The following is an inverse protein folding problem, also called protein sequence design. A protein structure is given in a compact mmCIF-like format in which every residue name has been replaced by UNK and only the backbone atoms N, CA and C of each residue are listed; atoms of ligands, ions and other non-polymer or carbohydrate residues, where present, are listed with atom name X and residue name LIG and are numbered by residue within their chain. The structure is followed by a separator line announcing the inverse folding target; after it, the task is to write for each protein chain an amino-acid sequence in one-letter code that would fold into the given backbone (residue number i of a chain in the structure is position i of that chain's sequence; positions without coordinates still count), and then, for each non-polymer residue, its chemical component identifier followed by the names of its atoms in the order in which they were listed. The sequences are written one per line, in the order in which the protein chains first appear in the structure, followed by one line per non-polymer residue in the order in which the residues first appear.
data_IF_659169027341
#
_entry.id   IF_659169027341
#
_cell.length_a   1.000
_cell.length_b   1.000
_cell.length_c   1.000
_cell.angle_alpha   90.00
_cell.angle_beta   90.00
_cell.angle_gamma   90.00
#
_symmetry.space_group_name_H-M   'P 1'
#
loop_
_entity.id
_entity.type
_entity.pdbx_description
1 polymer ?
#
# COMPACT_ATOMS: atom_id res chain seq x y z
N UNK A 1 -10.69 58.35 34.48
CA UNK A 1 -11.89 57.27 34.75
C UNK A 1 -11.92 56.09 33.35
N UNK A 2 -12.19 55.24 34.27
CA UNK A 2 -12.78 53.69 33.45
C UNK A 2 -12.19 53.53 32.32
N UNK A 3 -11.37 52.41 31.83
CA UNK A 3 -11.83 50.78 31.64
C UNK A 3 -12.35 50.60 30.44
N UNK A 4 -11.98 49.46 29.53
CA UNK A 4 -11.82 48.31 29.90
C UNK A 4 -11.02 47.73 28.39
N UNK A 5 -10.54 46.66 28.30
CA UNK A 5 -10.80 45.57 28.05
C UNK A 5 -9.73 45.10 26.44
N UNK A 6 -9.67 44.00 27.08
CA UNK A 6 -8.95 42.84 25.60
C UNK A 6 -9.97 42.58 24.44
N UNK A 7 -9.06 42.81 23.22
CA UNK A 7 -9.57 41.69 22.19
C UNK A 7 -8.42 41.37 21.44
N UNK A 8 -8.29 40.18 21.71
CA UNK A 8 -7.59 39.35 21.64
C UNK A 8 -8.58 39.15 19.48
N UNK A 9 -6.99 38.59 18.98
CA UNK A 9 -7.18 37.40 17.92
C UNK A 9 -5.98 37.72 16.74
N UNK A 10 -5.18 36.59 16.99
CA UNK A 10 -3.96 36.79 16.13
C UNK A 10 -4.30 35.99 14.64
N UNK A 11 -2.72 36.03 14.20
CA UNK A 11 -2.98 34.88 12.87
C UNK A 11 -3.19 35.45 11.38
N UNK A 12 -2.37 36.25 10.78
CA UNK A 12 -2.54 36.29 9.43
C UNK A 12 -2.83 34.98 8.57
N UNK A 13 -3.99 35.66 7.20
CA UNK A 13 -4.20 34.94 6.31
C UNK A 13 -2.78 35.47 5.04
N UNK A 14 -1.83 34.28 5.22
CA UNK A 14 -1.09 34.56 4.28
C UNK A 14 -0.87 33.12 3.83
N UNK A 15 -1.85 32.87 2.58
CA UNK A 15 -2.01 32.10 1.61
C UNK A 15 -1.22 31.52 0.25
N UNK A 16 -0.79 30.65 -0.21
CA UNK A 16 0.03 30.25 -1.19
C UNK A 16 1.31 29.43 -0.80
N UNK A 17 0.60 28.32 -0.29
CA UNK A 17 2.06 27.29 -0.90
C UNK A 17 0.99 26.36 -2.16
N UNK A 18 1.60 27.01 -3.50
CA UNK A 18 1.04 25.99 -4.63
C UNK A 18 2.01 24.33 -4.33
N UNK A 19 0.65 23.74 -4.56
CA UNK A 19 0.78 22.23 -4.96
C UNK A 19 0.37 21.29 -4.74
N UNK A 20 -0.49 20.85 -5.49
CA UNK A 20 -1.44 19.63 -5.54
C UNK A 20 -3.04 19.15 -4.72
N UNK A 21 -3.61 19.95 -4.96
CA UNK A 21 -5.29 18.22 -5.33
C UNK A 21 -4.74 17.71 -4.03
N UNK A 22 -6.35 18.00 -3.02
CA UNK A 22 -7.52 17.33 -3.25
C UNK A 22 -6.80 16.29 -2.06
N UNK A 23 -7.54 16.39 -1.12
CA UNK A 23 -7.89 14.56 0.21
C UNK A 23 -7.26 14.57 1.15
N UNK A 24 -7.15 15.60 2.59
CA UNK A 24 -7.18 15.49 3.28
C UNK A 24 -8.14 14.23 4.43
N UNK A 25 -7.79 12.81 4.18
CA UNK A 25 -8.70 12.04 5.08
C UNK A 25 -7.45 10.85 5.29
N UNK A 26 -7.22 11.35 6.85
CA UNK A 26 -6.30 10.47 7.27
C UNK A 26 -7.72 9.78 8.33
N UNK A 27 -8.17 8.23 7.48
CA UNK A 27 -9.28 7.29 7.51
C UNK A 27 -8.19 5.98 7.75
N UNK A 28 -7.89 5.64 9.30
CA UNK A 28 -7.27 4.14 8.71
C UNK A 28 -8.85 3.14 8.78
N UNK A 29 -9.00 2.49 7.37
CA UNK A 29 -9.66 1.49 7.34
C UNK A 29 -9.62 1.26 5.90
N UNK A 30 -8.96 -0.48 5.88
CA UNK A 30 -9.06 -0.68 4.28
C UNK A 30 -7.39 -1.23 3.76
N UNK A 31 -6.60 -1.98 4.66
CA UNK A 31 -5.14 -2.86 4.46
C UNK A 31 -5.05 -3.70 3.04
N UNK A 32 -5.88 -3.46 2.32
CA UNK A 32 -5.67 -3.85 0.48
C UNK A 32 -4.97 -3.50 -0.68
N UNK A 33 -4.72 -1.86 0.02
CA UNK A 33 -3.97 -1.15 -0.82
C UNK A 33 -2.73 -1.34 -1.36
N UNK A 34 -2.14 -1.94 0.38
CA UNK A 34 -0.93 -2.34 0.19
C UNK A 34 -0.29 -3.64 -0.49
N UNK A 35 -1.39 -4.68 0.24
CA UNK A 35 -1.15 -6.01 -0.36
C UNK A 35 -1.54 -6.17 -1.92
N UNK A 36 -2.35 -5.38 -2.74
CA UNK A 36 -2.59 -4.88 -4.24
C UNK A 36 -0.96 -4.50 -4.84
N UNK A 37 -0.56 -3.42 -3.99
CA UNK A 37 0.38 -2.71 -4.64
C UNK A 37 1.90 -3.95 -4.46
N UNK A 38 2.00 -4.46 -3.70
CA UNK A 38 2.94 -5.67 -3.76
C UNK A 38 3.06 -7.14 -4.39
N UNK A 39 1.20 -7.41 -4.74
CA UNK A 39 1.31 -8.38 -5.62
C UNK A 39 1.21 -7.92 -7.01
N UNK A 40 0.93 -6.82 -7.44
CA UNK A 40 0.91 -6.01 -9.26
C UNK A 40 2.19 -6.13 -8.92
N UNK A 41 3.26 -5.14 -8.03
CA UNK A 41 4.86 -5.58 -8.13
C UNK A 41 5.22 -7.07 -8.62
N UNK A 42 5.01 -7.71 -7.82
CA UNK A 42 5.24 -9.34 -7.76
C UNK A 42 4.51 -10.19 -9.08
N UNK A 43 3.75 -9.34 -9.76
CA UNK A 43 3.16 -10.34 -11.18
C UNK A 43 4.04 -10.52 -12.03
N UNK A 44 5.47 -9.41 -12.44
CA UNK A 44 6.51 -9.47 -13.48
C UNK A 44 7.52 -10.90 -13.06
N UNK A 45 7.59 -10.82 -11.54
CA UNK A 45 8.30 -11.97 -11.08
C UNK A 45 7.53 -13.48 -11.23
N UNK A 46 6.48 -12.81 -10.48
CA UNK A 46 5.11 -14.37 -10.50
C UNK A 46 5.63 -14.70 -12.14
N UNK A 47 5.42 -14.46 -13.04
CA UNK A 47 4.91 -14.81 -14.87
C UNK A 47 7.03 -15.21 -15.21
N UNK A 48 7.60 -14.51 -14.98
CA UNK A 48 9.15 -15.32 -15.13
C UNK A 48 9.03 -16.89 -14.19
N UNK A 49 8.52 -17.06 -12.95
CA UNK A 49 8.87 -18.13 -12.03
C UNK A 49 8.18 -19.29 -12.46
N UNK A 50 6.90 -18.86 -12.81
CA UNK A 50 5.91 -19.47 -13.45
C UNK A 50 5.99 -20.11 -15.35
N UNK A 51 6.94 -19.33 -16.07
CA UNK A 51 7.71 -19.08 -17.32
C UNK A 51 8.78 -20.38 -16.91
N UNK A 52 9.13 -20.09 -16.25
CA UNK A 52 10.87 -21.29 -15.67
C UNK A 52 10.36 -22.53 -14.90
N UNK A 53 8.97 -22.80 -14.74
CA UNK A 53 8.58 -23.99 -13.77
C UNK A 53 9.04 -23.79 -12.26
N UNK A 54 9.26 -22.37 -12.10
CA UNK A 54 9.66 -22.44 -10.40
C UNK A 54 10.77 -22.63 -10.52
N UNK A 55 12.13 -22.12 -11.37
CA UNK A 55 13.55 -22.22 -11.30
C UNK A 55 14.02 -21.03 -11.38
N UNK A 56 13.24 -19.47 -11.70
CA UNK A 56 13.92 -18.11 -11.15
C UNK A 56 12.83 -17.51 -9.98
N UNK A 57 13.02 -17.88 -9.00
CA UNK A 57 12.47 -16.75 -7.80
C UNK A 57 13.08 -15.22 -8.04
N UNK A 58 12.16 -14.39 -8.02
CA UNK A 58 12.29 -12.56 -7.82
C UNK A 58 12.05 -12.49 -6.72
N UNK A 59 12.45 -11.00 -6.47
CA UNK A 59 12.99 -10.93 -5.14
C UNK A 59 11.35 -10.04 -4.24
N UNK A 60 10.33 -9.64 -5.33
CA UNK A 60 9.67 -9.03 -5.39
C UNK A 60 7.88 -10.75 -5.07
N UNK A 61 8.66 -11.43 -5.98
CA UNK A 61 7.65 -12.86 -5.68
C UNK A 61 7.79 -13.03 -4.43
N UNK A 62 9.16 -13.12 -4.34
CA UNK A 62 9.11 -14.00 -2.51
C UNK A 62 8.59 -12.85 -1.60
N UNK A 63 8.65 -11.35 -1.35
CA UNK A 63 8.31 -10.56 -0.55
C UNK A 63 6.39 -10.68 -0.73
N UNK A 64 5.88 -11.53 -1.87
CA UNK A 64 4.67 -11.20 -2.25
C UNK A 64 4.60 -12.81 -1.27
N UNK A 65 4.82 -13.96 -2.03
CA UNK A 65 4.57 -14.98 -1.35
C UNK A 65 4.51 -14.84 0.66
N UNK A 66 5.79 -14.49 1.13
CA UNK A 66 6.05 -14.11 2.32
C UNK A 66 4.70 -13.33 2.95
N UNK A 67 4.13 -11.97 2.24
CA UNK A 67 3.43 -11.00 2.76
C UNK A 67 1.95 -11.78 2.53
N UNK A 68 1.53 -13.00 1.79
CA UNK A 68 0.45 -13.87 1.56
C UNK A 68 0.19 -14.81 2.83
N UNK A 69 1.14 -15.49 2.80
CA UNK A 69 1.79 -16.17 4.02
C UNK A 69 1.18 -15.70 5.50
N UNK A 70 1.66 -14.52 5.51
CA UNK A 70 1.43 -13.65 6.82
C UNK A 70 0.02 -13.12 7.02
N UNK A 71 -0.74 -13.21 5.41
CA UNK A 71 -1.38 -12.21 5.63
C UNK A 71 -3.12 -13.23 5.49
N UNK A 72 -2.66 -14.69 5.05
CA UNK A 72 -3.66 -15.55 4.68
C UNK A 72 -3.11 -17.26 5.06
N UNK A 73 -3.94 -17.27 5.97
CA UNK A 73 -3.85 -19.38 6.44
C UNK A 73 -4.17 -20.01 4.99
N UNK A 74 -4.94 -19.55 4.16
CA UNK A 74 -4.84 -20.64 3.09
C UNK A 74 -3.37 -20.51 2.39
N UNK A 75 -3.10 -19.59 1.66
CA UNK A 75 -1.79 -18.99 1.38
C UNK A 75 -0.57 -19.88 1.83
N UNK A 76 -0.24 -20.33 2.87
CA UNK A 76 0.21 -20.86 4.11
C UNK A 76 0.38 -22.68 3.53
N UNK A 77 -0.57 -22.92 3.03
CA UNK A 77 -0.76 -24.85 3.14
C UNK A 77 -0.97 -24.23 1.22
N UNK A 78 -1.15 -23.21 0.29
CA UNK A 78 -0.29 -23.51 -1.35
C UNK A 78 0.67 -23.66 -1.04
N UNK A 79 1.33 -23.89 -2.38
CA UNK A 79 2.32 -24.60 -3.04
C UNK A 79 2.82 -23.14 -3.74
N UNK A 80 4.27 -22.06 -3.73
CA UNK A 80 4.57 -21.59 -4.12
C UNK A 80 4.04 -21.27 -5.95
N UNK A 81 3.95 -22.47 -6.69
CA UNK A 81 3.06 -22.22 -7.77
C UNK A 81 2.03 -22.19 -7.81
N UNK A 82 1.10 -22.59 -6.78
CA UNK A 82 -0.51 -21.67 -6.75
C UNK A 82 0.11 -20.59 -6.72
N UNK A 83 0.24 -20.33 -5.51
CA UNK A 83 0.26 -18.72 -5.53
C UNK A 83 0.37 -17.48 -6.68
N UNK A 84 1.53 -17.87 -6.98
CA UNK A 84 2.44 -17.51 -8.28
C UNK A 84 1.69 -17.38 -9.24
N UNK A 85 0.62 -18.36 -9.47
CA UNK A 85 -0.70 -18.71 -10.51
C UNK A 85 -1.70 -17.28 -10.22
N UNK A 86 -2.13 -17.49 -8.86
CA UNK A 86 -3.15 -16.98 -8.28
C UNK A 86 -2.54 -15.33 -8.28
N UNK A 87 -1.70 -14.65 -8.04
CA UNK A 87 -0.90 -13.61 -8.47
C UNK A 87 -0.88 -13.58 -10.01
N UNK A 88 -1.09 -14.02 -10.54
CA UNK A 88 -1.07 -13.74 -12.38
C UNK A 88 -2.63 -13.85 -12.81
N UNK A 89 -3.55 -14.35 -11.93
CA UNK A 89 -5.19 -14.68 -12.02
C UNK A 89 -5.68 -13.13 -11.47
N UNK A 90 -5.29 -12.54 -10.88
CA UNK A 90 -5.77 -10.92 -10.60
C UNK A 90 -5.67 -10.34 -11.58
#
# INVERSE_FOLDING_TARGET
MAMAACVAQASSFAGTSAGTSAGGTSATSGSTSGNDKVVVRAREDAAGFVASDGRIRGVRLEAALRHLREHDAAARDASDMQLALAILAR
#
